data_IF_863745859996
#
_entry.id   IF_863745859996
#
_cell.length_a   1.000
_cell.length_b   1.000
_cell.length_c   1.000
_cell.angle_alpha   90.00
_cell.angle_beta   90.00
_cell.angle_gamma   90.00
#
_symmetry.space_group_name_H-M   'P 1'
#
loop_
_entity.id
_entity.type
_entity.pdbx_description
1 polymer ?
#
# COMPACT_ATOMS: atom_id res chain seq x y z
N UNK A 1 -5.51 -22.26 -18.99
CA UNK A 1 -6.21 -22.10 -17.10
C UNK A 1 -5.85 -20.57 -16.98
N UNK A 2 -7.12 -20.18 -16.87
CA UNK A 2 -7.33 -18.82 -16.53
C UNK A 2 -6.40 -18.37 -15.31
N UNK A 3 -5.63 -17.67 -15.25
CA UNK A 3 -5.10 -16.79 -14.25
C UNK A 3 -5.83 -16.17 -13.51
N UNK A 4 -5.51 -16.50 -11.92
CA UNK A 4 -6.21 -16.02 -10.68
C UNK A 4 -6.01 -14.22 -10.65
N UNK A 5 -6.98 -13.39 -10.75
CA UNK A 5 -6.72 -12.07 -10.59
C UNK A 5 -5.94 -12.08 -9.23
N UNK A 6 -4.77 -11.42 -8.78
CA UNK A 6 -4.09 -10.58 -7.63
C UNK A 6 -5.04 -10.27 -6.99
N UNK A 7 -5.49 -9.90 -5.51
CA UNK A 7 -6.40 -9.00 -5.25
C UNK A 7 -5.68 -8.20 -4.19
N UNK A 8 -5.85 -6.91 -4.37
CA UNK A 8 -5.15 -5.73 -3.77
C UNK A 8 -5.85 -4.53 -2.93
N UNK A 9 -6.19 -4.94 -1.93
CA UNK A 9 -7.08 -4.08 -0.58
C UNK A 9 -6.49 -2.68 -1.41
N UNK A 10 -6.96 -1.73 -1.11
CA UNK A 10 -6.68 -0.11 -1.22
C UNK A 10 -7.62 0.56 0.06
N UNK A 11 -6.86 1.29 0.50
CA UNK A 11 -7.98 2.55 1.19
C UNK A 11 -7.52 3.97 1.41
N UNK A 12 -7.93 4.87 1.73
CA UNK A 12 -7.84 6.19 1.72
C UNK A 12 -8.46 7.04 2.60
N UNK A 13 -8.43 8.43 2.93
CA UNK A 13 -8.39 9.27 3.56
C UNK A 13 -9.04 10.19 2.63
N UNK A 14 -9.91 10.91 2.51
CA UNK A 14 -10.40 12.24 2.05
C UNK A 14 -9.48 12.57 0.88
N UNK A 15 -8.45 13.31 1.45
CA UNK A 15 -7.17 13.57 0.69
C UNK A 15 -6.78 12.64 -0.36
N UNK A 16 -6.59 11.54 -0.11
CA UNK A 16 -6.33 10.57 -0.99
C UNK A 16 -7.65 9.57 -1.77
N UNK A 17 -8.55 10.02 -2.15
CA UNK A 17 -9.77 9.97 -2.72
C UNK A 17 -9.54 10.14 -4.26
N UNK A 18 -9.40 11.08 -4.86
CA UNK A 18 -8.95 11.21 -5.96
C UNK A 18 -8.09 10.34 -6.46
N UNK A 19 -6.87 9.93 -6.26
CA UNK A 19 -5.72 9.09 -6.47
C UNK A 19 -6.00 8.39 -6.53
N UNK A 20 -6.93 7.58 -5.02
CA UNK A 20 -7.64 6.06 -5.18
C UNK A 20 -7.88 5.87 -6.25
N UNK A 21 -9.50 6.59 -6.81
CA UNK A 21 -10.09 6.20 -7.90
C UNK A 21 -9.45 5.73 -9.43
N UNK A 22 -8.21 7.13 -9.63
CA UNK A 22 -6.57 7.20 -10.36
C UNK A 22 -6.68 5.26 -10.46
N UNK A 23 -6.08 5.41 -9.49
CA UNK A 23 -5.26 3.63 -8.96
C UNK A 23 -5.88 2.89 -9.36
N UNK A 24 -7.33 2.43 -8.91
CA UNK A 24 -8.12 1.97 -9.04
C UNK A 24 -8.57 1.04 -10.55
N UNK A 25 -8.43 2.40 -11.14
CA UNK A 25 -8.72 2.30 -13.15
C UNK A 25 -7.80 1.62 -13.79
N UNK A 26 -6.46 2.45 -13.55
CA UNK A 26 -5.34 2.21 -13.68
C UNK A 26 -5.25 0.63 -13.64
N UNK A 27 -4.82 0.26 -12.59
CA UNK A 27 -4.96 -1.63 -12.11
C UNK A 27 -5.73 -2.42 -12.70
N UNK A 28 -7.20 -1.60 -12.36
CA UNK A 28 -8.40 -2.64 -12.97
C UNK A 28 -7.88 -2.99 -14.94
N UNK A 29 -7.53 -2.31 -15.64
CA UNK A 29 -6.94 -1.95 -16.71
C UNK A 29 -5.52 -3.09 -16.83
N UNK A 30 -4.97 -3.23 -16.00
CA UNK A 30 -4.15 -4.43 -15.96
C UNK A 30 -4.16 -5.85 -15.59
N UNK A 31 -5.34 -5.76 -15.25
CA UNK A 31 -5.98 -7.20 -14.73
C UNK A 31 -5.75 -7.48 -12.85
N UNK A 32 -5.73 -6.74 -12.29
CA UNK A 32 -5.75 -6.75 -11.09
C UNK A 32 -6.96 -6.37 -10.69
N UNK A 33 -7.33 -7.37 -9.85
CA UNK A 33 -8.68 -6.92 -8.80
C UNK A 33 -8.28 -6.25 -7.34
N UNK A 34 -9.34 -5.12 -6.90
CA UNK A 34 -8.93 -3.84 -6.21
C UNK A 34 -10.32 -4.21 -5.41
N UNK A 35 -9.70 -4.69 -3.96
CA UNK A 35 -10.60 -4.18 -2.76
C UNK A 35 -10.84 -3.20 -2.41
N UNK A 36 -11.79 -2.19 -2.56
CA UNK A 36 -12.19 -0.93 -2.31
C UNK A 36 -12.81 -0.98 -1.10
N UNK A 37 -11.31 -0.64 0.47
CA UNK A 37 -11.94 -0.29 1.67
C UNK A 37 -12.54 1.09 2.04
N UNK A 38 -12.40 2.24 1.12
CA UNK A 38 -12.43 3.90 1.17
C UNK A 38 -11.91 4.37 1.35
N UNK A 39 -12.22 5.60 1.55
CA UNK A 39 -13.21 6.55 1.59
C UNK A 39 -13.74 6.17 0.38
N UNK A 40 -15.01 7.39 0.48
CA UNK A 40 -15.84 7.00 -1.12
C UNK A 40 -15.96 8.47 -1.18
N UNK A 41 -15.86 9.44 -0.23
CA UNK A 41 -15.97 10.89 -0.92
C UNK A 41 -14.66 11.94 -0.34
N UNK A 42 -14.71 12.75 -0.65
CA UNK A 42 -14.13 14.18 -0.25
C UNK A 42 -14.44 14.58 1.03
N UNK A 43 -15.33 14.09 1.61
CA UNK A 43 -15.70 14.97 2.99
C UNK A 43 -14.39 14.27 4.02
N UNK A 44 -14.38 15.08 5.00
CA UNK A 44 -13.99 14.88 6.21
C UNK A 44 -13.61 13.55 6.78
N UNK A 45 -12.54 12.81 7.09
CA UNK A 45 -12.82 11.25 8.23
C UNK A 45 -11.81 11.30 8.66
N UNK A 46 -11.80 10.02 9.57
CA UNK A 46 -10.68 9.42 10.55
C UNK A 46 -9.76 8.28 9.39
N UNK A 47 -8.63 8.64 9.04
CA UNK A 47 -7.78 8.39 8.44
C UNK A 47 -7.59 6.85 8.94
N UNK A 48 -7.67 6.21 10.72
CA UNK A 48 -7.33 5.08 10.46
C UNK A 48 -8.43 3.87 10.51
N UNK A 49 -10.18 4.25 10.66
CA UNK A 49 -10.79 3.82 10.14
C UNK A 49 -10.73 2.79 8.62
N UNK A 50 -9.86 3.83 7.50
CA UNK A 50 -9.71 3.26 5.81
C UNK A 50 -8.32 2.96 6.05
N UNK A 51 -7.51 2.56 6.73
CA UNK A 51 -6.28 2.13 6.94
C UNK A 51 -6.28 0.67 7.65
N UNK A 52 -6.85 0.76 9.14
CA UNK A 52 -6.84 -0.99 9.67
C UNK A 52 -7.72 -1.95 8.96
N UNK A 53 -8.85 -1.87 8.31
CA UNK A 53 -9.40 -2.45 7.22
C UNK A 53 -8.00 -3.36 6.11
N UNK A 54 -7.40 -2.35 6.04
CA UNK A 54 -6.19 -2.80 4.82
C UNK A 54 -5.40 -3.61 5.23
N UNK A 55 -4.81 -3.02 6.11
CA UNK A 55 -3.74 -3.76 7.10
C UNK A 55 -4.14 -5.08 7.92
N UNK A 56 -5.45 -5.25 7.94
CA UNK A 56 -5.98 -6.82 8.42
C UNK A 56 -5.89 -7.68 7.55
N UNK A 57 -6.33 -7.24 6.61
CA UNK A 57 -6.74 -8.03 4.90
C UNK A 57 -5.43 -8.27 4.60
N UNK A 58 -4.58 -7.43 4.90
CA UNK A 58 -2.90 -8.02 4.24
C UNK A 58 -2.59 -8.77 5.28
N UNK A 59 -2.23 -8.37 6.32
CA UNK A 59 -2.10 -9.13 7.16
C UNK A 59 -2.58 -10.85 7.52
N UNK A 60 -3.61 -10.76 7.33
CA UNK A 60 -4.47 -12.34 7.00
C UNK A 60 -4.07 -13.12 6.07
N UNK A 61 -3.57 -12.57 4.79
CA UNK A 61 -3.42 -13.04 4.12
C UNK A 61 -1.67 -12.79 3.22
N UNK A 62 -0.96 -13.74 3.67
CA UNK A 62 0.32 -14.46 3.22
C UNK A 62 0.65 -13.75 1.85
N UNK A 63 1.89 -13.15 1.44
CA UNK A 63 1.91 -12.71 -0.14
C UNK A 63 1.22 -11.30 -0.56
N UNK A 64 -0.10 -11.10 0.00
CA UNK A 64 -0.84 -9.94 0.01
C UNK A 64 -0.02 -8.55 -0.32
N UNK A 65 -0.53 -7.95 -1.26
CA UNK A 65 -0.07 -6.49 -1.51
C UNK A 65 -0.95 -5.73 -1.22
N UNK A 66 -0.81 -4.18 -0.04
CA UNK A 66 -1.83 -3.25 -0.34
C UNK A 66 -1.27 -2.20 -0.59
N UNK A 67 -2.19 -1.05 -0.70
CA UNK A 67 -2.47 0.42 -0.94
C UNK A 67 -2.87 1.33 -0.37
N UNK A 68 -2.27 2.07 0.72
CA UNK A 68 -2.78 3.11 1.33
C UNK A 68 -2.42 4.48 1.10
N UNK A 69 -4.01 5.58 1.02
CA UNK A 69 -3.31 6.53 0.52
C UNK A 69 -3.80 8.05 1.63
N UNK A 70 -3.05 8.80 2.15
CA UNK A 70 -4.11 10.28 2.68
C UNK A 70 -2.81 11.55 2.33
N UNK A 71 -3.47 12.12 3.53
CA UNK A 71 -2.56 13.80 2.83
C UNK A 71 -0.90 13.64 2.76
N UNK A 72 -0.37 13.45 3.84
CA UNK A 72 0.79 13.23 4.15
C UNK A 72 1.38 12.42 3.97
N UNK A 73 0.66 11.02 3.95
CA UNK A 73 0.57 9.83 4.30
C UNK A 73 0.95 9.34 5.62
N UNK A 74 1.36 9.71 6.54
CA UNK A 74 2.16 9.12 7.61
C UNK A 74 1.13 9.15 8.77
N UNK A 75 -0.28 9.49 8.91
CA UNK A 75 -1.07 8.85 9.96
C UNK A 75 -1.65 7.61 9.47
N UNK A 76 -1.85 7.31 8.39
CA UNK A 76 -2.64 5.73 7.80
C UNK A 76 -1.46 4.93 7.34
N UNK A 77 -0.03 5.11 7.45
CA UNK A 77 1.46 4.33 7.56
C UNK A 77 1.37 3.84 8.82
N UNK A 78 1.00 5.05 10.15
CA UNK A 78 1.33 5.03 11.47
C UNK A 78 0.19 3.46 11.71
N UNK A 79 -1.05 3.57 11.46
CA UNK A 79 -2.21 3.03 11.75
C UNK A 79 -1.55 1.95 11.38
N UNK A 80 -1.57 1.45 10.01
CA UNK A 80 -0.96 0.17 9.23
C UNK A 80 -0.05 -0.74 9.89
N UNK A 81 1.43 -0.01 10.84
CA UNK A 81 2.00 -0.61 11.15
C UNK A 81 2.03 -1.11 12.64
N UNK A 82 0.90 -0.62 13.39
CA UNK A 82 0.93 -1.21 14.25
C UNK A 82 -0.01 -2.56 14.12
N UNK A 83 -0.12 -3.33 13.14
CA UNK A 83 -0.24 -4.46 12.70
C UNK A 83 1.11 -5.35 12.80
N UNK A 84 1.09 -6.59 13.78
CA UNK A 84 2.71 -6.90 13.27
C UNK A 84 3.10 -7.72 12.33
N UNK A 85 1.99 -8.38 11.24
CA UNK A 85 2.14 -8.25 10.10
C UNK A 85 2.55 -7.77 8.82
N UNK A 86 2.32 -6.14 9.36
CA UNK A 86 2.31 -5.57 8.50
C UNK A 86 3.64 -4.89 8.56
N UNK A 87 4.19 -3.91 7.17
CA UNK A 87 5.49 -3.27 7.19
C UNK A 87 5.15 -2.61 5.89
N UNK A 88 4.43 -1.40 6.28
CA UNK A 88 4.04 -0.09 5.36
C UNK A 88 5.11 0.87 5.25
N UNK A 89 5.37 1.12 4.04
CA UNK A 89 6.42 2.16 3.55
C UNK A 89 5.86 3.24 3.05
N UNK A 90 6.22 4.30 3.53
CA UNK A 90 5.58 5.49 2.96
C UNK A 90 6.94 6.26 2.18
N UNK A 91 5.94 6.11 0.87
CA UNK A 91 7.06 6.59 -0.08
C UNK A 91 6.67 7.78 -1.37
N UNK A 92 7.76 8.11 -1.60
CA UNK A 92 7.77 10.14 -2.31
C UNK A 92 8.11 9.85 -3.41
N UNK A 93 8.94 8.55 -3.95
CA UNK A 93 9.63 8.40 -5.12
C UNK A 93 9.40 6.60 -5.45
N UNK A 94 9.99 6.82 -6.83
CA UNK A 94 9.54 4.98 -7.23
C UNK A 94 10.93 4.10 -7.09
N UNK A 95 12.53 5.28 -6.33
CA UNK A 95 13.50 4.27 -6.27
C UNK A 95 13.41 3.68 -4.54
N UNK A 96 12.43 4.65 -3.55
CA UNK A 96 11.84 4.19 -2.47
C UNK A 96 10.93 3.39 -2.30
N UNK A 97 10.00 3.21 -3.26
CA UNK A 97 9.31 2.26 -3.62
C UNK A 97 9.45 0.76 -3.56
N UNK A 98 10.67 0.85 -4.35
CA UNK A 98 11.53 -0.46 -4.94
C UNK A 98 12.47 -1.12 -3.74
N UNK A 99 13.38 0.10 -3.24
CA UNK A 99 13.67 -0.50 -1.55
C UNK A 99 13.25 -1.28 -0.76
N UNK A 100 11.89 -0.60 -0.33
CA UNK A 100 10.79 -1.41 0.41
C UNK A 100 10.47 -2.83 0.00
N UNK A 101 10.38 -2.88 -1.36
CA UNK A 101 10.30 -4.13 -1.84
C UNK A 101 11.44 -5.23 -1.38
N UNK A 102 12.15 -4.46 -2.26
CA UNK A 102 13.70 -5.39 -1.81
C UNK A 102 14.23 -5.89 -0.56
N UNK A 103 14.37 -4.99 -0.31
CA UNK A 103 15.08 -4.58 1.54
C UNK A 103 14.25 -5.24 2.43
N UNK A 104 13.15 -4.57 2.66
CA UNK A 104 12.41 -4.83 3.75
C UNK A 104 10.80 -5.69 3.84
N UNK A 105 10.97 -6.20 2.21
CA UNK A 105 9.28 -7.39 2.33
C UNK A 105 8.28 -6.26 2.47
N UNK A 106 8.35 -5.20 2.40
CA UNK A 106 6.99 -4.32 2.50
C UNK A 106 5.98 -4.24 1.83
N UNK A 107 5.12 -4.94 2.39
CA UNK A 107 3.30 -5.48 2.29
C UNK A 107 2.11 -4.24 1.77
N UNK A 108 2.71 -3.04 2.23
CA UNK A 108 1.36 -2.19 2.29
C UNK A 108 2.65 -0.97 1.78
N UNK A 109 2.28 -0.17 0.69
CA UNK A 109 2.65 0.65 0.37
C UNK A 109 1.99 2.22 0.54
N UNK A 110 2.31 3.09 1.15
CA UNK A 110 1.26 4.25 1.39
C UNK A 110 1.90 5.67 0.79
N UNK A 111 1.02 6.07 0.17
CA UNK A 111 1.22 7.22 -0.88
C UNK A 111 0.94 8.64 -0.46
N UNK A 112 1.55 9.83 0.20
CA UNK A 112 1.37 11.08 0.44
C UNK A 112 0.68 12.14 -1.04
N UNK A 113 -0.57 11.93 -0.98
CA UNK A 113 -1.17 12.31 -1.74
C UNK A 113 -0.83 14.22 -2.11
N UNK A 114 -0.93 14.86 -1.24
CA UNK A 114 -0.93 16.16 -1.53
C UNK A 114 0.89 16.60 -1.72
N UNK A 115 1.48 15.78 -1.56
CA UNK A 115 3.01 15.95 -2.22
C UNK A 115 3.19 15.12 -3.27
N UNK A 116 3.15 14.78 -4.11
CA UNK A 116 2.91 13.67 -5.23
C UNK A 116 2.33 13.81 -6.28
N UNK A 117 2.38 13.66 -7.65
CA UNK A 117 1.49 13.88 -8.63
C UNK A 117 0.74 12.53 -8.99
N UNK A 118 -0.46 12.54 -9.21
CA UNK A 118 -0.70 11.60 -9.80
C UNK A 118 -0.40 10.22 -10.67
N UNK A 119 0.46 10.89 -11.64
CA UNK A 119 1.54 10.07 -11.92
C UNK A 119 2.81 9.26 -11.16
N UNK A 120 3.28 9.99 -10.70
CA UNK A 120 4.41 9.42 -9.27
C UNK A 120 3.43 8.54 -8.79
N UNK A 121 2.18 8.78 -8.20
CA UNK A 121 1.53 7.94 -7.33
C UNK A 121 1.73 6.28 -8.16
N UNK A 122 1.11 6.33 -9.48
CA UNK A 122 0.80 5.07 -10.50
C UNK A 122 1.75 4.33 -10.43
N UNK A 123 3.26 5.60 -10.94
CA UNK A 123 4.24 5.01 -11.37
C UNK A 123 5.25 4.12 -9.88
N UNK A 124 4.84 4.94 -9.05
CA UNK A 124 5.29 3.74 -7.68
C UNK A 124 4.68 2.66 -6.84
N UNK A 125 3.30 2.69 -7.20
CA UNK A 125 2.49 1.24 -7.39
C UNK A 125 2.95 0.49 -8.29
N UNK A 126 2.95 0.76 -9.39
CA UNK A 126 3.41 -0.39 -10.49
C UNK A 126 4.88 -0.74 -10.01
N UNK A 127 5.78 -0.01 -9.52
CA UNK A 127 7.39 -0.28 -8.95
C UNK A 127 7.11 -1.31 -8.00
N UNK A 128 6.27 -1.18 -7.05
CA UNK A 128 5.93 -1.85 -6.00
C UNK A 128 5.18 -3.26 -5.84
N UNK A 129 4.60 -3.20 -7.11
CA UNK A 129 4.07 -4.55 -7.40
C UNK A 129 4.59 -5.53 -8.21
N UNK A 130 5.49 -4.95 -8.70
CA UNK A 130 6.51 -5.61 -9.55
C UNK A 130 7.83 -6.22 -9.23
N UNK A 131 8.50 -5.67 -8.14
CA UNK A 131 9.47 -5.80 -7.28
C UNK A 131 9.58 -6.77 -6.39
N UNK A 132 10.55 -7.70 -6.21
CA UNK A 132 10.42 -8.91 -5.44
C UNK A 132 11.67 -8.53 -3.94
N UNK A 133 10.59 -9.29 -3.36
CA UNK A 133 12.39 -9.23 -1.87
C UNK A 133 13.26 -10.09 -2.36
N UNK A 134 14.09 -9.65 -1.71
CA UNK A 134 15.79 -9.77 -2.76
C UNK A 134 16.08 -11.26 -1.28
N UNK A 135 15.67 -11.40 -0.10
CA UNK A 135 15.78 -11.91 1.07
C UNK A 135 17.08 -11.88 1.49
N UNK A 136 18.15 -13.09 1.72
CA UNK A 136 19.95 -13.15 1.93
C UNK A 136 19.58 -12.13 3.71
N UNK A 137 20.46 -11.40 3.14
CA UNK A 137 21.11 -10.68 4.49
C UNK A 137 19.73 -9.76 5.03
N UNK A 138 18.43 -9.48 4.34
CA UNK A 138 17.52 -8.69 4.77
C UNK A 138 16.34 -9.54 5.79
N UNK A 139 16.24 -10.48 5.51
CA UNK A 139 15.52 -11.52 5.64
C UNK A 139 15.68 -10.97 7.32
N UNK A 140 17.15 -11.25 7.54
CA UNK A 140 17.25 -11.40 9.50
C UNK A 140 16.65 -9.91 9.80
N UNK A 141 17.03 -9.33 9.22
CA UNK A 141 16.20 -7.72 9.95
C UNK A 141 14.42 -7.62 9.90
N UNK A 142 14.31 -7.71 8.46
CA UNK A 142 12.45 -8.12 8.57
C UNK A 142 12.01 -8.85 9.36
N UNK A 143 12.60 -10.00 9.95
CA UNK A 143 11.69 -10.93 11.02
C UNK A 143 11.97 -10.49 12.36
N UNK A 144 12.81 -8.96 12.58
CA UNK A 144 12.91 -8.18 13.94
C UNK A 144 12.24 -7.09 13.85
N UNK A 145 11.67 -7.09 12.99
CA UNK A 145 10.53 -5.66 13.02
C UNK A 145 9.37 -5.97 13.65
N UNK A 146 8.65 -7.15 13.54
CA UNK A 146 7.49 -7.47 14.41
C UNK A 146 8.04 -7.41 16.27
N UNK A 147 7.29 -6.91 16.95
CA UNK A 147 7.56 -6.77 18.49
C UNK A 147 7.66 -8.41 18.62
N UNK A 148 6.99 -9.00 18.57
CA UNK A 148 6.39 -10.29 18.66
C UNK A 148 5.92 -11.20 17.98
#
# INVERSE_FOLDING_TARGET
>A
MKKMKKIIPIGADHAGFELKAKIIDYLTEKGYELKDFGCYSNDSIDYPDYGHPVAQMVEENMGMLGILICGSGNGISMTANKHQGVRSALCWKKEIAELARQHNNANIITLPARFISEEEGIEMVEVFLNTEFEGGRHQNRVNKIACS
#
